data_IF_586753634168
#
_entry.id   IF_586753634168
#
_cell.length_a   1.000
_cell.length_b   1.000
_cell.length_c   1.000
_cell.angle_alpha   90.00
_cell.angle_beta   90.00
_cell.angle_gamma   90.00
#
_symmetry.space_group_name_H-M   'P 1'
#
loop_
_entity.id
_entity.type
_entity.pdbx_description
1 polymer ?
#
# COMPACT_ATOMS: atom_id res chain seq x y z
N UNK A 1 28.73 0.05 -2.29
CA UNK A 1 27.83 -0.78 -2.17
C UNK A 1 26.84 0.29 -3.36
N UNK A 2 26.45 -0.39 -4.67
CA UNK A 2 25.81 0.05 -5.25
C UNK A 2 24.19 0.27 -4.91
N UNK A 3 23.70 1.79 -4.71
CA UNK A 3 22.40 2.10 -4.54
C UNK A 3 21.06 0.94 -5.44
N UNK A 4 20.71 -0.04 -5.07
CA UNK A 4 19.93 -0.42 -6.05
C UNK A 4 18.56 0.28 -6.06
N UNK A 5 18.41 0.36 -7.04
CA UNK A 5 16.92 1.33 -7.02
C UNK A 5 15.70 0.10 -7.12
N UNK A 6 14.49 0.30 -6.55
CA UNK A 6 13.01 -0.41 -6.54
C UNK A 6 12.31 0.46 -7.33
N UNK A 7 12.16 -0.97 -8.12
CA UNK A 7 11.10 -0.58 -9.49
C UNK A 7 10.11 -1.27 -9.12
N UNK A 8 8.90 -0.64 -8.72
CA UNK A 8 7.49 -1.24 -8.30
C UNK A 8 6.56 -1.26 -9.28
N UNK A 9 5.22 -2.44 -9.33
CA UNK A 9 4.06 -2.19 -10.42
C UNK A 9 3.20 -2.83 -9.31
N UNK A 10 1.45 -2.31 -10.05
CA UNK A 10 0.52 -2.50 -9.11
C UNK A 10 0.13 -3.30 -10.59
N UNK A 11 -0.84 -4.46 -10.32
CA UNK A 11 -1.59 -4.81 -11.01
C UNK A 11 -2.58 -5.56 -10.14
N UNK A 12 -3.85 -5.57 -11.25
CA UNK A 12 -5.28 -6.05 -10.74
C UNK A 12 -5.27 -7.92 -10.82
N UNK A 13 -5.56 -8.70 -9.79
CA UNK A 13 -5.55 -10.37 -9.52
C UNK A 13 -5.90 -10.54 -11.40
N UNK A 14 -7.38 -9.95 -12.01
CA UNK A 14 -7.87 -10.26 -13.31
C UNK A 14 -6.99 -9.89 -14.63
N UNK A 15 -5.50 -9.33 -14.43
CA UNK A 15 -4.98 -9.13 -15.29
C UNK A 15 -3.57 -9.39 -15.09
N UNK A 16 -3.39 -10.46 -14.02
CA UNK A 16 -2.18 -10.86 -13.68
C UNK A 16 -1.32 -11.91 -14.83
N UNK A 17 -2.21 -12.16 -15.78
CA UNK A 17 -1.54 -12.75 -16.90
C UNK A 17 -0.94 -11.94 -17.86
N UNK A 18 -1.63 -10.40 -18.15
CA UNK A 18 -1.11 -10.07 -18.88
C UNK A 18 0.28 -9.58 -18.62
N UNK A 19 0.93 -9.15 -17.20
CA UNK A 19 2.19 -9.42 -16.81
C UNK A 19 3.30 -10.29 -17.54
N UNK A 20 4.02 -10.07 -18.72
CA UNK A 20 5.32 -10.40 -19.39
C UNK A 20 5.79 -11.46 -18.85
N UNK A 21 7.13 -12.17 -18.78
CA UNK A 21 8.17 -12.55 -18.48
C UNK A 21 9.17 -11.37 -18.67
N UNK A 22 9.39 -10.51 -19.79
CA UNK A 22 9.98 -9.47 -20.39
C UNK A 22 9.85 -8.59 -19.18
N UNK A 23 8.43 -8.08 -18.72
CA UNK A 23 8.12 -7.12 -17.66
C UNK A 23 8.67 -7.76 -16.33
N UNK A 24 8.48 -8.75 -15.53
CA UNK A 24 8.59 -9.62 -14.44
C UNK A 24 10.22 -8.78 -14.26
N UNK A 25 10.86 -9.30 -15.46
CA UNK A 25 12.75 -8.89 -15.33
C UNK A 25 13.15 -7.28 -14.90
N UNK A 26 12.04 -6.77 -15.26
CA UNK A 26 12.47 -5.16 -14.87
C UNK A 26 11.24 -4.80 -13.68
N UNK A 27 10.91 -5.53 -12.73
CA UNK A 27 10.44 -4.93 -11.70
C UNK A 27 11.66 -5.80 -10.47
N UNK A 28 11.52 -4.57 -9.06
CA UNK A 28 12.18 -5.89 -8.18
C UNK A 28 11.15 -6.18 -7.20
N UNK A 29 9.65 -5.47 -7.27
CA UNK A 29 7.85 -5.40 -6.59
C UNK A 29 7.35 -5.49 -7.49
N UNK A 30 6.23 -6.25 -7.72
CA UNK A 30 4.77 -6.69 -8.35
C UNK A 30 3.62 -6.26 -6.93
N UNK A 31 2.95 -5.71 -7.14
CA UNK A 31 1.78 -5.62 -5.97
C UNK A 31 0.30 -5.76 -6.29
N UNK A 32 0.43 -7.14 -6.14
CA UNK A 32 -1.35 -7.40 -6.52
C UNK A 32 -2.38 -7.50 -5.68
N UNK A 33 -2.96 -6.55 -6.54
CA UNK A 33 -4.22 -6.18 -5.81
C UNK A 33 -5.57 -6.40 -6.25
N UNK A 34 -6.63 -6.70 -5.63
CA UNK A 34 -6.73 -6.66 -3.89
C UNK A 34 -7.09 -7.28 -3.51
N UNK A 35 -6.88 -7.59 -2.32
CA UNK A 35 -7.49 -8.27 -1.61
C UNK A 35 -8.43 -6.98 -0.41
N UNK A 36 -9.57 -7.59 0.24
CA UNK A 36 -10.80 -6.78 0.67
C UNK A 36 -10.65 -7.11 2.34
N UNK A 37 -11.24 -6.44 3.61
CA UNK A 37 -11.79 -6.76 4.58
C UNK A 37 -13.13 -7.14 4.22
N UNK A 38 -13.37 -8.34 4.90
CA UNK A 38 -15.07 -8.82 4.78
C UNK A 38 -14.96 -9.32 6.70
N UNK A 39 -15.86 -9.17 7.48
CA UNK A 39 -16.16 -9.58 8.79
C UNK A 39 -14.55 -9.86 9.85
N UNK A 40 -13.50 -8.44 9.44
CA UNK A 40 -12.98 -8.01 9.84
C UNK A 40 -11.33 -8.61 9.44
N UNK A 41 -11.54 -9.78 8.74
CA UNK A 41 -10.83 -10.53 8.24
C UNK A 41 -10.53 -10.55 6.80
N UNK A 42 -8.95 -10.25 5.88
CA UNK A 42 -8.64 -10.35 4.75
C UNK A 42 -8.95 -11.40 3.97
N UNK A 43 -9.44 -11.21 2.76
CA UNK A 43 -9.80 -12.29 1.97
C UNK A 43 -9.28 -11.64 0.60
N UNK A 44 -9.18 -12.42 -0.03
CA UNK A 44 -9.03 -12.62 -1.83
C UNK A 44 -9.89 -13.54 -2.32
N UNK A 45 -11.30 -12.62 -3.02
CA UNK A 45 -12.11 -13.04 -3.45
C UNK A 45 -12.36 -13.72 -4.59
N UNK A 46 -11.23 -13.85 -5.48
CA UNK A 46 -10.91 -15.10 -6.49
C UNK A 46 -9.43 -15.19 -6.82
N UNK A 47 -9.24 -16.67 -5.58
CA UNK A 47 -7.86 -16.86 -6.20
C UNK A 47 -7.69 -17.48 -7.17
N UNK A 48 -8.36 -17.75 -8.19
CA UNK A 48 -8.04 -18.78 -9.44
C UNK A 48 -7.58 -17.53 -10.36
N UNK A 49 -7.41 -16.07 -9.88
CA UNK A 49 -6.59 -15.07 -10.42
C UNK A 49 -5.09 -15.26 -10.15
N UNK A 50 -4.51 -16.11 -8.85
CA UNK A 50 -3.29 -16.05 -8.79
C UNK A 50 -2.65 -16.96 -9.33
N UNK A 51 -2.82 -17.80 -10.13
CA UNK A 51 -2.42 -19.18 -10.73
C UNK A 51 -1.32 -18.65 -11.30
N UNK A 52 -0.90 -17.21 -11.55
CA UNK A 52 0.20 -17.41 -12.68
C UNK A 52 1.44 -16.52 -11.84
N UNK A 53 1.32 -16.72 -10.22
CA UNK A 53 2.54 -15.82 -9.85
C UNK A 53 3.39 -17.14 -9.66
N UNK A 54 3.29 -18.59 -10.06
CA UNK A 54 4.68 -19.41 -10.43
C UNK A 54 5.81 -19.15 -11.68
N UNK A 55 4.66 -18.35 -12.74
CA UNK A 55 5.17 -18.05 -13.66
C UNK A 55 6.27 -16.87 -13.56
N UNK A 56 6.01 -15.78 -13.10
CA UNK A 56 6.65 -14.62 -12.66
C UNK A 56 7.54 -14.65 -11.90
N UNK A 57 7.56 -15.71 -11.03
CA UNK A 57 9.37 -16.48 -10.28
C UNK A 57 10.21 -17.02 -11.10
N UNK A 58 9.10 -17.73 -12.24
CA UNK A 58 10.25 -18.24 -12.90
C UNK A 58 10.96 -17.40 -13.80
N UNK A 59 10.16 -16.37 -14.47
CA UNK A 59 11.41 -15.27 -15.04
C UNK A 59 12.01 -14.23 -14.37
N UNK A 60 11.86 -14.22 -12.94
CA UNK A 60 12.73 -13.35 -12.26
C UNK A 60 12.56 -14.41 -10.41
N UNK A 61 13.12 -14.58 -10.57
CA UNK A 61 13.68 -15.23 -9.15
C UNK A 61 13.38 -14.34 -8.03
N UNK A 62 14.05 -13.18 -7.99
CA UNK A 62 14.08 -11.81 -6.92
C UNK A 62 12.97 -11.12 -6.83
N UNK A 63 12.11 -11.61 -7.99
CA UNK A 63 10.43 -10.54 -7.76
C UNK A 63 9.88 -10.92 -6.23
N UNK A 64 9.98 -10.16 -5.49
CA UNK A 64 9.08 -9.67 -4.50
C UNK A 64 7.51 -9.40 -4.91
N UNK A 65 6.97 -10.63 -4.54
CA UNK A 65 5.10 -10.25 -5.26
C UNK A 65 4.01 -9.80 -3.76
N UNK A 66 4.05 -8.89 -3.83
CA UNK A 66 3.11 -8.15 -2.84
C UNK A 66 1.70 -8.21 -2.55
N UNK A 67 1.22 -9.13 -1.78
CA UNK A 67 -0.22 -9.09 -1.71
C UNK A 67 -0.48 -7.42 -1.24
N UNK A 68 -1.23 -6.62 -2.23
CA UNK A 68 -1.88 -5.57 -2.04
C UNK A 68 -3.26 -5.53 -1.18
N UNK A 69 -3.87 -4.65 -0.32
CA UNK A 69 -4.81 -4.98 0.53
C UNK A 69 -5.84 -3.68 0.15
N UNK A 70 -6.86 -3.21 0.57
CA UNK A 70 -7.92 -2.36 -0.04
C UNK A 70 -8.09 -1.55 -1.13
N UNK A 71 -7.27 -0.50 -1.38
CA UNK A 71 -7.92 0.27 -2.60
C UNK A 71 -9.06 1.12 -2.52
N UNK A 72 -9.13 2.55 -3.32
CA UNK A 72 -10.18 3.33 -3.43
C UNK A 72 -11.70 2.84 -3.05
N UNK A 73 -12.34 3.25 -1.74
CA UNK A 73 -13.90 2.21 -1.79
C UNK A 73 -13.62 1.02 -0.83
N UNK A 74 -12.53 0.45 -0.36
CA UNK A 74 -12.43 -0.67 0.38
C UNK A 74 -12.74 -0.07 1.79
N UNK A 75 -13.88 -0.36 2.30
CA UNK A 75 -13.75 -0.48 3.94
C UNK A 75 -13.16 -1.58 4.66
N UNK A 76 -13.66 -1.27 5.44
CA UNK A 76 -13.48 -2.70 6.96
C UNK A 76 -12.37 -1.74 7.50
N UNK A 77 -11.15 -0.87 6.98
CA UNK A 77 -10.36 -0.63 8.01
C UNK A 77 -10.26 0.00 9.43
N UNK A 78 -11.13 1.14 9.69
CA UNK A 78 -11.48 1.74 10.56
C UNK A 78 -11.84 0.68 11.50
N UNK A 79 -12.88 -0.19 11.37
CA UNK A 79 -13.48 -1.33 12.18
C UNK A 79 -12.28 -2.32 12.42
N UNK A 80 -12.10 -2.55 11.49
CA UNK A 80 -10.63 -3.67 12.13
C UNK A 80 -9.70 -2.97 13.07
N UNK A 81 -9.21 -1.63 13.00
CA UNK A 81 -8.37 -0.92 13.52
C UNK A 81 -9.26 -0.66 14.88
N UNK A 82 -10.11 -0.42 15.04
CA UNK A 82 -10.54 0.04 16.29
C UNK A 82 -10.50 -0.80 17.57
N UNK A 83 -10.03 -1.96 17.64
CA UNK A 83 -10.20 -3.11 18.55
C UNK A 83 -8.46 -3.67 18.50
N UNK A 84 -7.96 -4.20 20.08
CA UNK A 84 -7.01 -5.39 19.37
C UNK A 84 -7.54 -6.74 19.01
N UNK A 85 -8.61 -6.75 19.42
CA UNK A 85 -9.36 -8.21 18.69
C UNK A 85 -9.36 -8.25 17.16
N UNK A 86 -10.09 -6.74 16.59
CA UNK A 86 -10.00 -6.67 15.05
C UNK A 86 -8.65 -6.69 14.23
N UNK A 87 -7.71 -5.70 14.92
CA UNK A 87 -5.99 -5.82 14.35
C UNK A 87 -5.60 -6.98 14.36
N UNK A 88 -5.44 -7.99 15.43
CA UNK A 88 -5.00 -9.31 15.34
C UNK A 88 -5.84 -10.20 14.28
N UNK A 89 -7.12 -10.27 14.09
CA UNK A 89 -8.07 -10.14 13.06
C UNK A 89 -7.01 -10.31 11.74
N UNK A 90 -7.48 -9.12 11.20
CA UNK A 90 -6.58 -8.60 10.31
C UNK A 90 -5.31 -9.19 10.27
N UNK A 91 -4.30 -8.95 11.09
CA UNK A 91 -3.13 -8.77 10.49
C UNK A 91 -3.47 -10.88 10.46
N UNK A 92 -3.53 -11.37 11.04
CA UNK A 92 -3.08 -13.43 10.68
C UNK A 92 -4.16 -13.37 9.50
N UNK A 93 -5.00 -13.21 9.26
CA UNK A 93 -5.61 -13.72 7.94
C UNK A 93 -5.00 -13.01 6.71
N UNK A 94 -4.35 -11.94 6.83
CA UNK A 94 -3.58 -11.27 6.07
C UNK A 94 -2.09 -12.09 5.67
N UNK A 95 -1.67 -12.86 7.02
CA UNK A 95 -0.57 -13.61 6.51
C UNK A 95 -0.89 -15.09 6.15
N UNK A 96 -1.80 -15.38 6.61
CA UNK A 96 -2.83 -16.88 6.00
C UNK A 96 -2.49 -16.47 4.31
N UNK A 97 -2.89 -15.83 3.78
CA UNK A 97 -3.14 -15.16 2.55
C UNK A 97 -1.57 -15.06 1.81
N UNK A 98 -0.80 -14.90 2.46
CA UNK A 98 0.79 -14.55 2.27
C UNK A 98 1.32 -15.68 2.26
N UNK A 99 1.22 -16.47 3.02
CA UNK A 99 1.21 -18.15 3.58
C UNK A 99 0.94 -19.11 2.27
N UNK A 100 -0.65 -19.16 2.12
CA UNK A 100 -0.86 -19.90 1.31
C UNK A 100 -0.58 -19.78 -0.08
N UNK A 101 -0.65 -18.46 -0.36
CA UNK A 101 -0.12 -18.04 -1.84
C UNK A 101 1.28 -17.85 -2.49
N UNK A 102 2.24 -17.63 -1.19
CA UNK A 102 3.76 -17.67 -1.30
C UNK A 102 3.87 -16.49 -1.87
N UNK A 103 3.17 -15.49 -1.27
CA UNK A 103 3.85 -13.85 -1.42
C UNK A 103 5.02 -13.34 -0.38
N UNK A 104 5.31 -12.65 -0.55
CA UNK A 104 6.80 -11.86 -0.09
C UNK A 104 6.26 -10.88 0.21
N UNK A 105 4.63 -10.44 1.23
CA UNK A 105 4.68 -9.27 2.18
C UNK A 105 3.20 -8.78 1.86
N UNK A 106 2.95 -8.21 2.45
CA UNK A 106 1.80 -7.18 2.40
C UNK A 106 1.79 -5.49 2.08
N UNK A 107 0.81 -5.07 1.47
CA UNK A 107 0.92 -3.85 1.35
C UNK A 107 -0.08 -3.73 1.93
N UNK A 108 -0.98 -2.05 2.15
CA UNK A 108 -1.57 -1.71 3.02
C UNK A 108 -1.73 -0.35 2.46
N UNK A 109 -3.59 -0.30 1.52
CA UNK A 109 -3.77 0.45 0.78
C UNK A 109 -4.99 0.88 1.34
N UNK A 110 -5.08 1.86 2.66
CA UNK A 110 -6.26 2.19 3.46
C UNK A 110 -6.09 3.91 2.68
N UNK A 111 -7.30 4.20 2.19
CA UNK A 111 -7.78 5.62 1.37
C UNK A 111 -9.12 6.15 2.18
N UNK A 112 -9.22 6.67 2.91
CA UNK A 112 -7.70 7.40 4.06
C UNK A 112 -8.10 6.87 5.44
N UNK A 113 -7.04 7.02 6.27
CA UNK A 113 -7.54 7.17 8.02
C UNK A 113 -8.35 8.88 8.17
N UNK A 114 -9.33 8.65 8.77
CA UNK A 114 -9.60 9.58 9.60
C UNK A 114 -11.09 11.03 8.25
N UNK A 115 -10.30 9.87 7.03
CA UNK A 115 -11.66 9.96 5.70
C UNK A 115 -12.38 9.39 5.39
N UNK A 116 -13.92 9.98 4.98
CA UNK A 116 -14.93 8.93 4.80
C UNK A 116 -15.22 9.54 3.28
N UNK A 117 -14.76 9.91 2.09
CA UNK A 117 -14.82 10.70 0.90
C UNK A 117 -15.14 9.79 0.32
N UNK A 118 -14.31 7.77 0.09
CA UNK A 118 -14.83 7.32 -0.65
C UNK A 118 -15.77 6.29 -0.51
N UNK A 119 -16.89 6.90 0.88
CA UNK A 119 -17.73 6.07 1.30
C UNK A 119 -17.71 5.23 2.36
N UNK A 120 -16.44 4.84 2.90
CA UNK A 120 -16.21 4.09 3.73
C UNK A 120 -16.11 4.80 5.16
N UNK A 121 -15.97 4.04 6.07
CA UNK A 121 -16.30 4.23 7.62
C UNK A 121 -14.67 5.25 7.80
N UNK A 122 -14.62 5.65 9.09
CA UNK A 122 -13.76 6.75 9.43
C UNK A 122 -14.26 7.26 11.18
N UNK A 123 -12.75 7.22 12.09
CA UNK A 123 -12.70 8.07 13.17
C UNK A 123 -12.06 8.66 13.00
N UNK A 124 -11.78 9.49 14.02
CA UNK A 124 -10.28 10.27 14.44
C UNK A 124 -8.97 9.44 14.94
N UNK A 125 -9.96 8.70 15.58
CA UNK A 125 -9.15 7.45 16.17
C UNK A 125 -8.39 6.80 14.89
N UNK A 126 -8.58 6.83 13.83
CA UNK A 126 -8.00 6.29 12.60
C UNK A 126 -6.25 6.61 12.85
N UNK A 127 -6.39 7.55 13.06
CA UNK A 127 -4.84 8.47 13.10
C UNK A 127 -3.72 7.70 13.47
N UNK A 128 -4.17 7.16 15.23
CA UNK A 128 -3.23 5.97 16.24
C UNK A 128 -3.70 4.57 15.72
N UNK A 129 -4.55 4.52 15.59
CA UNK A 129 -5.07 3.31 15.11
C UNK A 129 -4.73 2.09 14.06
N UNK A 130 -4.09 3.33 12.61
CA UNK A 130 -3.18 2.58 11.61
C UNK A 130 -2.16 2.35 12.13
N UNK A 131 -1.55 3.27 12.79
CA UNK A 131 -0.27 2.43 13.39
C UNK A 131 -0.15 1.58 13.89
N UNK A 132 -1.37 1.56 15.06
CA UNK A 132 -1.63 0.05 15.70
C UNK A 132 -1.91 -1.02 14.97
N UNK A 133 -2.48 -1.58 13.62
CA UNK A 133 -2.68 -1.85 12.81
C UNK A 133 -1.75 -2.64 12.05
N UNK A 134 -0.87 -1.57 11.65
CA UNK A 134 0.35 -1.71 11.27
C UNK A 134 1.62 -2.55 11.95
N UNK A 135 1.52 -2.54 13.51
CA UNK A 135 2.53 -2.65 14.08
C UNK A 135 1.64 -4.41 14.93
N UNK A 136 0.43 -4.54 14.37
CA UNK A 136 0.41 -5.56 14.57
C UNK A 136 0.82 -7.13 13.40
N UNK A 137 0.21 -6.29 12.22
CA UNK A 137 0.99 -6.99 11.18
C UNK A 137 2.09 -7.25 10.94
N UNK A 138 3.08 -6.24 11.06
CA UNK A 138 4.32 -6.18 11.36
C UNK A 138 5.02 -7.26 12.37
N UNK A 139 4.55 -7.40 13.49
CA UNK A 139 4.76 -8.65 13.60
C UNK A 139 4.07 -10.14 13.89
N UNK A 140 3.21 -10.43 13.42
CA UNK A 140 2.82 -11.26 13.08
C UNK A 140 3.92 -12.06 11.39
N UNK A 141 3.75 -10.77 10.55
CA UNK A 141 5.15 -10.92 9.17
C UNK A 141 6.36 -11.08 9.79
N UNK A 142 6.87 -10.78 11.30
CA UNK A 142 8.01 -11.37 11.49
C UNK A 142 8.16 -12.55 12.29
N UNK A 143 7.01 -12.53 13.30
CA UNK A 143 6.72 -14.48 12.94
C UNK A 143 6.56 -15.40 11.87
N UNK A 144 5.76 -15.11 10.68
CA UNK A 144 5.99 -15.95 9.28
C UNK A 144 7.34 -15.99 9.23
N UNK A 145 8.45 -15.08 9.04
CA UNK A 145 9.45 -14.38 8.53
C UNK A 145 10.12 -15.57 8.89
N UNK A 146 10.14 -15.47 10.64
CA UNK A 146 11.67 -16.74 11.13
C UNK A 146 10.79 -17.56 10.79
N UNK A 147 9.72 -18.44 10.64
CA UNK A 147 9.29 -19.38 10.68
C UNK A 147 9.47 -20.38 9.29
N UNK A 148 9.68 -19.01 7.49
CA UNK A 148 9.65 -19.31 6.24
C UNK A 148 11.15 -19.14 6.44
N UNK A 149 12.09 -18.52 7.09
CA UNK A 149 13.66 -18.67 6.79
C UNK A 149 13.92 -16.99 5.77
N UNK A 150 12.58 -16.37 5.39
CA UNK A 150 12.93 -14.95 4.67
C UNK A 150 12.55 -13.53 5.15
N UNK A 151 12.81 -12.75 4.54
CA UNK A 151 12.01 -11.52 4.91
C UNK A 151 11.03 -11.21 4.33
N UNK A 152 9.37 -11.14 5.20
CA UNK A 152 8.43 -10.66 4.39
C UNK A 152 8.68 -8.93 4.84
N UNK A 153 7.71 -8.62 3.22
CA UNK A 153 7.60 -7.03 3.82
C UNK A 153 6.39 -6.61 4.07
N UNK A 154 6.62 -5.37 4.97
CA UNK A 154 5.46 -4.76 5.27
C UNK A 154 5.44 -3.26 4.43
N UNK A 155 4.97 -3.02 3.53
CA UNK A 155 4.22 -1.50 2.68
C UNK A 155 3.13 -1.04 3.08
N UNK A 156 3.31 0.34 2.45
CA UNK A 156 2.05 0.67 2.63
C UNK A 156 1.54 1.93 1.26
N UNK A 157 0.89 2.05 0.89
CA UNK A 157 0.34 3.19 -0.20
C UNK A 157 -0.85 4.20 0.37
N UNK A 158 -0.12 5.45 -0.30
CA UNK A 158 -0.53 6.56 0.91
C UNK A 158 -1.10 7.67 -0.20
N UNK A 159 -1.67 8.76 0.11
CA UNK A 159 -1.96 10.39 -0.70
C UNK A 159 -0.77 10.82 -0.71
N UNK A 160 -0.38 11.33 -1.58
CA UNK A 160 0.30 12.72 -1.95
C UNK A 160 -0.21 14.16 -1.52
N UNK A 161 -1.10 14.46 -0.20
CA UNK A 161 -1.70 15.01 0.08
C UNK A 161 -1.53 15.47 1.56
N UNK A 162 -1.92 16.14 2.10
CA UNK A 162 -2.18 17.01 3.58
C UNK A 162 -2.73 16.17 4.46
N UNK A 163 -4.07 15.43 3.59
CA UNK A 163 -5.53 14.72 4.35
C UNK A 163 -4.76 13.72 5.47
N UNK A 164 -3.81 13.30 4.24
CA UNK A 164 -2.65 11.60 4.38
C UNK A 164 -2.13 12.21 6.05
N UNK A 165 -1.45 13.09 5.78
CA UNK A 165 0.14 13.25 6.66
C UNK A 165 -0.75 14.03 7.80
N UNK A 166 -2.01 14.28 7.70
CA UNK A 166 -2.83 14.71 9.22
C UNK A 166 -3.55 13.91 9.78
N UNK A 167 -4.06 12.21 8.73
CA UNK A 167 -4.65 11.33 9.38
C UNK A 167 -4.04 10.34 9.57
N UNK A 168 -2.22 10.49 9.50
CA UNK A 168 -1.73 9.25 10.04
C UNK A 168 -0.35 9.98 11.09
N UNK A 169 0.34 9.17 11.65
CA UNK A 169 1.33 9.32 12.38
C UNK A 169 2.65 8.81 11.85
N UNK A 170 2.87 9.80 10.83
CA UNK A 170 4.25 8.93 9.85
C UNK A 170 5.54 9.06 10.51
N UNK A 171 5.56 9.40 11.50
CA UNK A 171 7.06 8.92 12.40
C UNK A 171 6.85 8.25 13.68
N UNK A 172 6.05 7.49 13.46
CA UNK A 172 5.79 5.71 14.06
C UNK A 172 5.92 5.19 12.76
N UNK A 173 5.04 5.20 11.88
CA UNK A 173 4.78 4.49 10.71
C UNK A 173 5.90 4.29 9.75
N UNK A 174 6.79 4.64 9.44
CA UNK A 174 8.19 4.65 8.82
C UNK A 174 8.97 3.75 9.91
N UNK A 175 8.87 3.33 10.57
CA UNK A 175 9.55 2.53 11.61
C UNK A 175 8.97 1.46 11.34
N UNK A 176 7.93 0.89 10.99
CA UNK A 176 7.32 -0.53 10.87
C UNK A 176 7.06 -0.63 9.59
N UNK A 177 8.16 0.02 8.19
CA UNK A 177 7.54 -0.69 6.85
C UNK A 177 8.68 -0.51 6.20
N UNK A 178 8.51 -1.38 5.08
CA UNK A 178 9.69 -1.66 4.41
C UNK A 178 9.95 -0.43 3.65
N UNK A 179 8.48 0.15 2.80
CA UNK A 179 8.79 0.99 1.93
C UNK A 179 7.27 1.53 2.03
N UNK A 180 7.26 3.23 1.69
CA UNK A 180 6.12 3.70 1.59
C UNK A 180 5.62 4.09 -0.02
N UNK A 181 4.88 3.82 -1.05
CA UNK A 181 4.35 3.79 -2.11
C UNK A 181 3.64 5.40 -2.31
N UNK A 182 4.23 6.51 -2.31
CA UNK A 182 3.27 7.47 -2.69
C UNK A 182 2.82 7.84 -3.81
N UNK A 183 1.25 7.90 -3.43
CA UNK A 183 0.39 7.80 -5.03
C UNK A 183 0.42 9.08 -5.08
N UNK A 184 1.57 9.60 -6.20
CA UNK A 184 1.92 10.96 -7.22
C UNK A 184 0.91 11.00 -8.27
N UNK A 185 -0.65 10.69 -8.07
CA UNK A 185 -1.32 10.69 -9.33
C UNK A 185 -2.27 11.04 -9.13
N UNK A 186 -3.74 11.40 -9.51
CA UNK A 186 -5.04 11.82 -9.38
C UNK A 186 -4.79 13.64 -8.53
N UNK A 187 -3.77 14.20 -9.27
CA UNK A 187 -3.48 15.15 -8.81
C UNK A 187 -4.00 16.10 -9.49
N UNK A 188 -4.97 16.20 -10.30
CA UNK A 188 -6.18 16.47 -10.89
C UNK A 188 -7.07 15.99 -11.63
N UNK A 189 -8.33 15.25 -11.37
CA UNK A 189 -9.06 14.07 -11.26
C UNK A 189 -10.40 14.88 -11.27
N UNK A 190 -11.60 13.75 -11.13
CA UNK A 190 -13.15 14.07 -11.28
C UNK A 190 -13.46 15.10 -10.05
N UNK A 191 -12.33 15.31 -8.97
CA UNK A 191 -13.14 15.88 -8.06
C UNK A 191 -12.49 17.49 -7.91
N UNK A 192 -11.55 17.37 -8.92
CA UNK A 192 -11.39 18.99 -8.89
C UNK A 192 -12.20 19.71 -9.60
N UNK A 193 -12.35 20.93 -10.02
CA UNK A 193 -12.88 22.05 -10.75
C UNK A 193 -12.74 22.17 -11.79
N UNK A 194 -11.14 22.34 -11.44
CA UNK A 194 -9.84 22.52 -12.58
C UNK A 194 -9.38 22.12 -13.15
N UNK A 195 -9.12 21.98 -14.50
CA UNK A 195 -7.99 20.76 -15.15
C UNK A 195 -6.76 21.19 -14.88
N UNK A 196 -6.20 20.24 -15.41
CA UNK A 196 -4.90 20.46 -14.78
C UNK A 196 -3.73 18.59 -15.01
N UNK A 197 -2.86 18.87 -15.10
CA UNK A 197 -1.97 17.69 -15.44
C UNK A 197 -1.99 16.89 -14.16
N UNK A 198 -2.48 15.22 -14.14
CA UNK A 198 -2.91 14.10 -13.69
C UNK A 198 -1.74 13.51 -12.62
N UNK A 199 -0.96 13.54 -13.16
CA UNK A 199 0.98 12.24 -12.62
C UNK A 199 2.09 14.04 -12.89
N UNK A 200 2.10 15.00 -12.71
CA UNK A 200 2.81 15.58 -13.00
C UNK A 200 4.25 15.77 -11.99
N UNK A 201 4.99 16.05 -12.69
CA UNK A 201 6.64 15.87 -12.04
C UNK A 201 6.86 17.13 -11.47
N UNK A 202 6.82 18.18 -11.73
CA UNK A 202 6.45 19.63 -11.62
C UNK A 202 5.53 20.23 -12.03
N UNK A 203 5.01 21.09 -11.27
CA UNK A 203 4.12 22.41 -11.36
C UNK A 203 4.52 22.76 -12.66
N UNK A 204 3.17 23.65 -13.64
CA UNK A 204 3.23 24.47 -14.55
C UNK A 204 3.17 25.87 -13.97
N UNK A 205 3.47 27.02 -14.38
CA UNK A 205 3.17 27.99 -14.09
C UNK A 205 1.85 28.85 -13.81
N UNK A 206 0.98 27.98 -14.97
CA UNK A 206 -0.38 28.23 -14.96
C UNK A 206 -1.00 27.32 -13.97
N UNK A 207 -0.36 26.30 -13.13
CA UNK A 207 -1.14 25.64 -11.82
C UNK A 207 -1.04 26.64 -10.83
N UNK A 208 -2.39 26.90 -10.83
CA UNK A 208 -2.96 27.93 -9.54
C UNK A 208 -2.46 26.84 -7.89
N UNK A 209 -2.62 25.87 -8.07
CA UNK A 209 -2.31 24.73 -7.04
C UNK A 209 -0.95 24.49 -6.55
N UNK A 210 -0.11 24.73 -7.91
CA UNK A 210 1.29 24.23 -8.00
C UNK A 210 1.02 22.46 -7.26
N UNK A 211 0.24 21.71 -7.69
CA UNK A 211 0.13 20.30 -6.99
C UNK A 211 1.34 19.79 -7.74
N UNK A 212 2.14 18.83 -7.51
CA UNK A 212 2.97 18.06 -8.29
C UNK A 212 3.72 16.79 -7.14
N UNK A 213 4.32 15.84 -7.93
CA UNK A 213 4.94 14.80 -7.10
C UNK A 213 6.35 15.55 -6.39
N UNK A 214 6.87 16.56 -7.10
CA UNK A 214 8.27 17.62 -6.78
C UNK A 214 7.34 18.16 -5.30
N UNK A 215 6.28 18.51 -5.12
CA UNK A 215 5.79 19.47 -4.21
C UNK A 215 5.87 18.74 -2.72
N UNK A 216 4.92 17.34 -3.47
CA UNK A 216 4.45 16.17 -2.17
C UNK A 216 6.19 15.70 -1.70
N UNK A 217 7.07 15.83 -2.15
CA UNK A 217 8.82 15.37 -1.83
C UNK A 217 8.80 16.78 -0.68
N UNK A 218 8.58 17.77 -0.94
CA UNK A 218 9.27 18.96 -0.11
C UNK A 218 8.53 19.08 0.96
N UNK A 219 7.21 18.68 0.91
CA UNK A 219 6.76 19.17 2.29
C UNK A 219 7.36 18.20 3.38
N UNK A 220 8.31 16.85 2.88
CA UNK A 220 9.08 15.82 3.76
C UNK A 220 10.84 16.89 4.53
N UNK A 221 11.26 17.71 3.36
CA UNK A 221 12.30 17.99 3.68
C UNK A 221 11.95 19.20 4.65
N UNK A 222 11.27 20.04 5.04
CA UNK A 222 11.11 21.16 5.74
C UNK A 222 10.87 20.59 7.29
N UNK A 223 10.59 19.43 7.63
CA UNK A 223 10.35 19.17 9.15
C UNK A 223 11.49 18.48 9.69
N UNK A 224 12.16 18.67 8.76
CA UNK A 224 14.24 17.83 9.19
C UNK A 224 14.99 18.58 9.56
N UNK A 225 14.76 20.20 9.56
CA UNK A 225 15.38 21.43 10.09
C UNK A 225 14.93 22.04 10.50
N UNK A 226 14.84 21.52 12.53
CA UNK A 226 14.69 22.07 13.50
C UNK A 226 14.98 21.91 14.86
#
# INVERSE_FOLDING_TARGET
>A
MSASYRVGGYVVGRALDTVSPSDAKKLTDLFVAFAVIEDGEVVYRKPDELADLSRLRAANPDLRIILSIGGWGAGGFSEAAATPDGRRGFAKSAVALVRRYGFDGVDVDWEYPCYSAAGIAAAPSDRETFTLLLSETRSELDRESAACGRHLCLTIAVGADQYFIEGACMDEVQDLVDLVNVMTYDMRGGFQVLTGHHTCLHHSSGDLYRISAAAARGTESSRTRT
#
